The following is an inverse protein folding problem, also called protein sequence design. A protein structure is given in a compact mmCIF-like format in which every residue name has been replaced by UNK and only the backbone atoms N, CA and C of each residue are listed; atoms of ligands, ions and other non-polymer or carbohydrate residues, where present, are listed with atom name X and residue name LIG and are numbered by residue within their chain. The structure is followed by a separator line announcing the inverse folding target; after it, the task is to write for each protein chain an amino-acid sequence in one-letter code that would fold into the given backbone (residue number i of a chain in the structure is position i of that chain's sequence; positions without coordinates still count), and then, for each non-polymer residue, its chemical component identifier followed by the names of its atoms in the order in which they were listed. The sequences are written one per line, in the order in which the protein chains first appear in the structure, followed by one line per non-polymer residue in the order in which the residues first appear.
data_IF_289148364159
#
_entry.id   IF_289148364159
#
_cell.length_a   1.000
_cell.length_b   1.000
_cell.length_c   1.000
_cell.angle_alpha   90.00
_cell.angle_beta   90.00
_cell.angle_gamma   90.00
#
_symmetry.space_group_name_H-M   'P 1'
#
loop_
_entity.id
_entity.type
_entity.pdbx_description
1 polymer ?
#
# COMPACT_ATOMS: atom_id res chain seq x y z
N UNK A 1 26.25 26.79 -57.65
CA UNK A 1 24.75 26.89 -56.24
C UNK A 1 25.16 25.96 -55.38
N UNK A 2 25.66 26.31 -53.74
CA UNK A 2 26.28 25.22 -53.02
C UNK A 2 24.62 24.97 -52.13
N UNK A 3 23.96 23.90 -52.68
CA UNK A 3 22.58 23.62 -51.31
C UNK A 3 23.13 23.92 -50.37
N UNK A 4 22.18 25.04 -49.06
CA UNK A 4 22.29 25.01 -48.04
C UNK A 4 20.90 24.36 -47.50
N UNK A 5 21.34 22.99 -47.02
CA UNK A 5 20.19 22.65 -45.96
C UNK A 5 20.12 23.24 -44.85
N UNK A 6 18.76 23.94 -44.84
CA UNK A 6 18.43 24.91 -43.40
C UNK A 6 18.58 23.56 -42.72
N UNK A 7 19.13 24.31 -40.92
CA UNK A 7 19.27 23.60 -40.09
C UNK A 7 17.66 22.55 -39.39
N UNK A 8 16.67 23.19 -39.82
CA UNK A 8 15.15 22.92 -39.64
C UNK A 8 14.87 21.90 -40.46
N UNK A 9 15.10 21.67 -41.45
CA UNK A 9 15.53 20.36 -42.46
C UNK A 9 15.89 19.60 -42.21
N UNK A 10 17.20 19.99 -41.72
CA UNK A 10 17.86 18.53 -41.37
C UNK A 10 17.21 18.25 -40.07
N UNK A 11 17.00 18.94 -39.27
CA UNK A 11 16.64 18.64 -37.63
C UNK A 11 15.38 17.72 -37.87
N UNK A 12 14.41 18.76 -38.74
CA UNK A 12 13.08 17.30 -39.17
C UNK A 12 13.51 15.99 -39.64
N UNK A 13 14.31 15.88 -40.58
CA UNK A 13 14.84 14.55 -41.24
C UNK A 13 15.34 13.49 -40.31
N UNK A 14 16.59 14.06 -39.26
CA UNK A 14 17.02 13.56 -38.76
C UNK A 14 15.50 13.19 -37.47
N UNK A 15 14.83 13.19 -36.81
CA UNK A 15 13.37 13.49 -36.23
C UNK A 15 12.77 12.36 -36.83
N UNK A 16 12.88 12.30 -37.71
CA UNK A 16 12.02 11.67 -38.50
C UNK A 16 12.33 10.52 -39.30
N UNK A 17 14.08 10.18 -39.19
CA UNK A 17 14.60 8.88 -39.64
C UNK A 17 14.67 8.53 -38.53
N UNK A 18 15.01 9.13 -36.92
CA UNK A 18 15.03 8.29 -35.81
C UNK A 18 13.83 7.80 -35.22
N UNK A 19 12.47 8.20 -35.34
CA UNK A 19 11.15 7.79 -35.16
C UNK A 19 11.06 6.30 -36.15
N UNK A 20 11.12 6.29 -37.61
CA UNK A 20 11.19 5.32 -38.33
C UNK A 20 12.41 4.07 -37.88
N UNK A 21 13.43 4.62 -37.25
CA UNK A 21 14.48 3.57 -37.31
C UNK A 21 13.93 3.02 -35.66
N UNK A 22 13.24 3.39 -34.69
CA UNK A 22 12.77 3.13 -33.92
C UNK A 22 11.57 2.01 -34.01
N UNK A 23 10.75 2.09 -35.12
CA UNK A 23 10.01 1.05 -35.70
C UNK A 23 10.52 0.08 -35.83
N UNK A 24 11.78 0.17 -36.89
CA UNK A 24 12.23 -1.42 -37.10
C UNK A 24 13.29 -1.99 -36.02
N UNK A 25 14.03 -0.95 -35.18
CA UNK A 25 14.71 -2.03 -34.05
C UNK A 25 13.87 -2.04 -33.31
N UNK A 26 13.08 -3.51 -33.44
CA UNK A 26 12.62 -3.87 -32.01
C UNK A 26 13.51 -4.87 -31.67
N UNK A 27 14.06 -4.85 -30.34
CA UNK A 27 14.15 -6.38 -29.48
C UNK A 27 13.07 -7.49 -29.57
N UNK A 28 13.88 -8.74 -29.51
CA UNK A 28 12.37 -9.47 -28.92
C UNK A 28 12.97 -10.13 -27.61
N UNK A 29 12.18 -9.89 -26.85
CA UNK A 29 12.20 -10.54 -25.53
C UNK A 29 11.31 -11.44 -25.44
N UNK A 30 11.80 -12.70 -25.32
CA UNK A 30 10.99 -13.86 -25.09
C UNK A 30 9.94 -13.83 -23.51
N UNK A 31 10.09 -13.04 -23.20
CA UNK A 31 9.66 -12.59 -21.91
C UNK A 31 7.84 -12.02 -22.28
N UNK A 32 8.27 -10.43 -22.94
CA UNK A 32 7.43 -9.53 -23.08
C UNK A 32 7.53 -9.09 -24.33
N UNK A 33 7.74 -9.74 -25.74
CA UNK A 33 7.66 -9.52 -27.00
C UNK A 33 8.42 -8.51 -27.69
N UNK A 34 8.23 -7.68 -28.67
CA UNK A 34 8.72 -6.86 -29.47
C UNK A 34 8.55 -5.54 -29.22
N UNK A 35 9.59 -4.97 -28.69
CA UNK A 35 9.56 -3.43 -27.91
C UNK A 35 10.98 -2.86 -28.68
N UNK A 36 11.28 -1.41 -28.59
CA UNK A 36 11.93 -0.39 -29.20
C UNK A 36 12.96 -0.61 -28.25
N UNK A 37 12.50 -0.42 -26.87
CA UNK A 37 13.74 -0.66 -25.56
C UNK A 37 14.04 -1.97 -25.23
N UNK A 38 15.36 -2.06 -24.63
CA UNK A 38 16.00 -3.19 -24.74
C UNK A 38 15.28 -3.93 -23.41
N UNK A 39 15.10 -5.49 -22.98
CA UNK A 39 14.42 -5.70 -22.23
C UNK A 39 14.99 -5.59 -20.88
N UNK A 40 16.07 -5.61 -20.60
CA UNK A 40 16.95 -4.99 -19.26
C UNK A 40 16.34 -3.59 -18.84
N UNK A 41 16.68 -2.61 -19.68
CA UNK A 41 16.26 -1.05 -19.59
C UNK A 41 14.99 -0.95 -19.24
N UNK A 42 14.36 -1.48 -19.85
CA UNK A 42 12.51 -1.48 -19.78
C UNK A 42 12.26 -2.04 -18.01
N UNK A 43 12.70 -2.68 -17.72
CA UNK A 43 12.57 -3.74 -16.70
C UNK A 43 13.10 -2.40 -15.42
N UNK A 44 14.50 -1.85 -15.84
CA UNK A 44 14.96 -1.11 -14.71
C UNK A 44 14.00 0.12 -14.73
N UNK A 45 13.82 0.74 -16.18
CA UNK A 45 12.84 2.05 -15.68
C UNK A 45 11.35 2.25 -15.08
N UNK A 46 11.04 0.80 -15.26
CA UNK A 46 9.77 0.26 -14.66
C UNK A 46 10.29 0.40 -13.34
N UNK A 47 10.81 -0.33 -12.76
CA UNK A 47 11.21 -0.33 -11.49
C UNK A 47 11.38 0.98 -11.13
N UNK A 48 12.29 1.79 -11.45
CA UNK A 48 12.51 3.20 -11.23
C UNK A 48 11.30 4.05 -10.89
N UNK A 49 10.45 4.08 -12.23
CA UNK A 49 8.61 4.85 -12.23
C UNK A 49 8.14 4.22 -10.84
N UNK A 50 8.63 2.90 -10.57
CA UNK A 50 7.78 2.68 -8.42
C UNK A 50 8.79 2.44 -8.03
N UNK A 51 9.82 3.77 -7.75
CA UNK A 51 10.35 4.85 -6.96
C UNK A 51 11.44 3.60 -6.47
N UNK A 52 11.73 2.56 -6.81
CA UNK A 52 12.75 1.24 -6.55
C UNK A 52 14.08 1.84 -6.94
N UNK A 53 14.97 2.04 -5.96
CA UNK A 53 16.33 2.32 -5.67
C UNK A 53 16.13 3.64 -5.61
N UNK A 54 14.91 4.25 -5.15
CA UNK A 54 15.40 5.85 -4.78
C UNK A 54 15.70 5.67 -3.06
N UNK A 55 16.59 6.35 -2.47
CA UNK A 55 16.69 6.54 -1.50
C UNK A 55 15.24 7.07 -0.55
N UNK A 56 15.15 6.84 0.37
CA UNK A 56 14.20 7.03 1.37
C UNK A 56 14.15 8.24 1.60
N UNK A 57 15.26 8.72 2.09
CA UNK A 57 15.20 10.23 2.83
C UNK A 57 14.86 11.04 0.89
N UNK A 58 14.90 11.07 -0.09
CA UNK A 58 14.18 11.69 -0.96
C UNK A 58 12.87 11.23 -1.12
N UNK A 59 12.42 10.18 -0.55
CA UNK A 59 10.59 9.77 -0.45
C UNK A 59 9.64 10.85 0.54
N UNK A 60 10.89 10.55 2.09
CA UNK A 60 10.13 11.39 3.05
C UNK A 60 11.38 12.26 3.51
N UNK A 61 11.49 13.28 3.74
CA UNK A 61 12.54 14.61 3.80
C UNK A 61 12.44 15.01 4.77
N UNK A 62 11.62 15.03 5.30
CA UNK A 62 11.52 15.18 7.17
C UNK A 62 10.67 13.94 7.99
N UNK A 63 10.88 13.69 8.41
CA UNK A 63 10.73 12.58 9.68
C UNK A 63 9.11 13.00 10.23
N UNK A 64 8.87 14.38 10.44
CA UNK A 64 7.63 14.52 10.58
C UNK A 64 6.37 14.51 10.03
N UNK A 65 6.80 14.13 8.92
CA UNK A 65 5.70 14.17 7.81
C UNK A 65 5.79 12.55 7.69
N UNK A 66 6.59 11.14 8.53
CA UNK A 66 5.58 10.14 9.23
C UNK A 66 6.11 9.90 10.61
N UNK A 67 5.45 10.32 11.45
CA UNK A 67 5.40 10.09 13.11
C UNK A 67 5.11 9.12 13.08
N UNK A 68 5.50 8.20 14.57
CA UNK A 68 5.67 7.17 15.07
C UNK A 68 3.77 6.44 15.13
N UNK A 69 3.70 5.66 14.81
CA UNK A 69 2.21 4.64 14.52
C UNK A 69 1.78 5.65 13.63
N UNK A 70 1.99 6.21 12.59
CA UNK A 70 1.08 7.35 11.07
C UNK A 70 1.12 5.99 9.90
N UNK A 71 0.11 6.45 9.40
CA UNK A 71 -0.11 6.26 7.68
C UNK A 71 0.06 7.45 7.30
N UNK A 72 0.35 7.70 5.89
CA UNK A 72 0.02 8.77 5.44
C UNK A 72 0.09 8.14 3.78
N UNK A 73 -1.58 8.61 3.25
CA UNK A 73 -1.63 8.41 1.78
C UNK A 73 -1.28 9.72 1.35
N UNK A 74 -0.94 8.85 -0.58
CA UNK A 74 -0.50 9.90 -1.64
C UNK A 74 -0.53 9.85 -2.59
N UNK A 75 -0.88 10.56 -3.77
CA UNK A 75 -1.18 10.14 -5.23
C UNK A 75 0.35 10.46 -5.55
N UNK A 76 1.06 9.14 -6.77
CA UNK A 76 1.81 9.47 -7.25
C UNK A 76 2.49 10.06 -8.16
N UNK A 77 2.95 11.12 -8.69
CA UNK A 77 2.92 12.68 -9.70
C UNK A 77 3.74 11.57 -11.20
N UNK A 78 2.92 11.83 -11.74
CA UNK A 78 3.34 11.06 -13.02
C UNK A 78 4.72 11.80 -13.77
N UNK A 79 4.63 13.24 -13.63
CA UNK A 79 4.97 14.17 -14.38
C UNK A 79 6.37 14.32 -13.53
N UNK A 80 6.67 14.14 -12.33
CA UNK A 80 8.18 13.78 -11.22
C UNK A 80 8.68 12.38 -11.93
N UNK A 81 7.98 11.42 -11.98
CA UNK A 81 8.29 10.13 -12.16
C UNK A 81 9.04 10.12 -13.85
N UNK A 82 8.36 10.61 -14.50
CA UNK A 82 8.73 10.63 -15.84
C UNK A 82 9.79 11.65 -15.82
N UNK A 83 10.08 13.04 -14.98
CA UNK A 83 11.26 13.80 -14.66
C UNK A 83 12.24 12.33 -14.53
N UNK A 84 11.99 11.98 -13.29
CA UNK A 84 13.22 10.80 -12.66
C UNK A 84 13.78 9.73 -14.12
N UNK A 85 12.85 8.93 -15.10
CA UNK A 85 13.32 8.35 -16.08
C UNK A 85 13.57 9.11 -16.75
N UNK A 86 13.84 10.44 -17.66
CA UNK A 86 14.15 11.25 -18.32
C UNK A 86 16.02 11.62 -17.84
N UNK A 87 15.81 11.87 -16.78
CA UNK A 87 17.12 11.82 -15.92
C UNK A 87 17.71 10.90 -15.81
N UNK A 88 17.43 9.64 -16.10
CA UNK A 88 18.22 8.67 -15.78
C UNK A 88 18.69 8.16 -17.50
N UNK A 89 17.73 8.41 -18.40
CA UNK A 89 18.40 8.24 -19.90
C UNK A 89 19.16 9.45 -20.49
N UNK A 90 19.10 10.97 -19.60
CA UNK A 90 20.28 11.99 -19.96
C UNK A 90 21.67 11.49 -19.72
N UNK A 91 22.10 10.64 -19.02
CA UNK A 91 23.34 10.47 -18.91
C UNK A 91 23.59 9.80 -20.09
N UNK A 92 22.94 9.12 -21.00
CA UNK A 92 23.35 8.66 -22.42
C UNK A 92 23.75 9.98 -23.51
N UNK A 93 22.73 11.05 -22.82
CA UNK A 93 23.01 12.55 -24.29
C UNK A 93 24.22 12.73 -23.49
N UNK A 94 25.06 12.87 -24.80
CA UNK A 94 26.32 13.50 -24.72
C UNK A 94 26.10 14.93 -25.60
N UNK A 95 25.66 14.93 -26.90
CA UNK A 95 25.49 15.87 -28.06
C UNK A 95 24.15 16.16 -28.06
N UNK A 96 24.01 17.51 -28.75
CA UNK A 96 22.54 18.28 -29.01
C UNK A 96 21.77 17.47 -29.74
N UNK A 97 22.51 16.32 -30.75
CA UNK A 97 22.04 15.18 -31.83
C UNK A 97 21.36 14.52 -30.88
N UNK A 98 22.32 13.64 -29.74
CA UNK A 98 21.72 12.41 -28.80
C UNK A 98 20.33 13.06 -28.11
N UNK A 99 20.54 14.40 -27.60
CA UNK A 99 19.52 14.79 -26.99
C UNK A 99 18.31 15.01 -27.79
N UNK A 100 17.93 15.62 -29.07
CA UNK A 100 16.88 15.68 -30.16
C UNK A 100 16.42 14.25 -30.22
N UNK A 101 17.44 13.34 -30.64
CA UNK A 101 17.29 11.48 -31.30
C UNK A 101 16.56 11.02 -29.74
N UNK A 102 16.26 10.99 -28.62
CA UNK A 102 16.43 10.66 -27.54
C UNK A 102 14.75 11.38 -27.23
N UNK A 103 14.49 12.71 -27.09
CA UNK A 103 13.21 13.19 -27.11
C UNK A 103 12.05 12.80 -27.87
N UNK A 104 12.77 12.53 -29.48
CA UNK A 104 11.94 12.18 -30.57
C UNK A 104 11.11 10.42 -30.27
N UNK A 105 12.04 9.63 -29.89
CA UNK A 105 11.63 8.55 -29.26
C UNK A 105 11.45 7.99 -28.09
N UNK A 106 11.06 9.21 -27.07
CA UNK A 106 10.84 9.20 -25.82
C UNK A 106 9.36 8.90 -25.09
N UNK A 107 8.46 9.10 -25.55
CA UNK A 107 6.68 8.94 -26.14
C UNK A 107 6.47 7.36 -25.84
N UNK A 108 7.19 6.75 -27.24
CA UNK A 108 7.53 5.14 -27.26
C UNK A 108 8.10 4.37 -26.05
N UNK A 109 9.56 4.90 -25.50
CA UNK A 109 9.88 4.42 -24.26
C UNK A 109 8.62 4.48 -23.24
N UNK A 110 8.13 6.15 -22.94
CA UNK A 110 7.40 5.57 -21.95
C UNK A 110 5.96 4.87 -21.88
N UNK A 111 5.28 4.66 -23.23
CA UNK A 111 4.25 3.43 -23.30
C UNK A 111 5.01 2.23 -23.00
N UNK A 112 6.16 1.86 -23.42
CA UNK A 112 6.62 0.18 -23.19
C UNK A 112 7.38 0.37 -21.60
N UNK A 113 7.45 1.77 -20.88
CA UNK A 113 7.69 1.51 -19.70
C UNK A 113 6.44 1.79 -18.58
N UNK A 114 5.57 2.56 -19.26
CA UNK A 114 3.94 2.46 -18.62
C UNK A 114 3.29 0.86 -18.80
N UNK A 115 3.65 0.07 -19.52
CA UNK A 115 3.30 -1.49 -19.50
C UNK A 115 4.29 -2.54 -18.55
N UNK A 116 5.28 -1.85 -18.60
CA UNK A 116 6.40 -2.88 -17.85
C UNK A 116 6.19 -2.07 -16.38
N UNK A 117 5.61 -1.59 -16.17
CA UNK A 117 5.35 -1.03 -14.13
C UNK A 117 4.66 -1.87 -13.91
N UNK A 118 3.29 -2.22 -14.52
CA UNK A 118 2.48 -3.09 -14.57
C UNK A 118 2.61 -4.38 -14.65
N UNK A 119 3.93 -5.30 -15.42
CA UNK A 119 4.57 -6.56 -15.27
C UNK A 119 5.54 -6.81 -14.19
N UNK A 120 5.81 -5.87 -13.50
CA UNK A 120 7.00 -5.88 -12.12
C UNK A 120 6.55 -6.84 -11.52
N UNK A 121 5.99 -6.46 -10.77
CA UNK A 121 4.35 -7.73 -9.76
C UNK A 121 3.28 -8.54 -10.22
N UNK A 122 3.50 -9.33 -10.84
CA UNK A 122 2.69 -10.55 -11.80
C UNK A 122 2.38 -11.41 -10.22
N UNK A 123 0.87 -11.72 -10.09
CA UNK A 123 0.35 -12.94 -9.39
C UNK A 123 0.98 -14.15 -10.20
N UNK A 124 1.96 -15.29 -9.92
CA UNK A 124 1.32 -16.64 -10.09
C UNK A 124 0.48 -17.27 -10.58
N UNK A 125 0.00 -17.62 -11.43
CA UNK A 125 -0.98 -18.49 -12.10
C UNK A 125 -2.82 -17.85 -12.38
N UNK A 126 -2.78 -16.65 -12.45
CA UNK A 126 -4.11 -15.87 -12.67
C UNK A 126 -3.65 -14.61 -13.24
N UNK A 127 -5.01 -14.61 -14.39
CA UNK A 127 -4.94 -13.78 -15.42
C UNK A 127 -5.38 -12.36 -15.04
N UNK A 128 -4.48 -11.73 -15.45
CA UNK A 128 -4.01 -10.21 -15.33
C UNK A 128 -5.07 -9.35 -15.36
N UNK A 129 -5.82 -9.11 -14.11
CA UNK A 129 -6.07 -7.52 -14.37
C UNK A 129 -5.87 -6.38 -15.00
N UNK A 130 -6.07 -5.85 -16.51
CA UNK A 130 -5.35 -4.50 -17.14
C UNK A 130 -6.58 -3.73 -16.27
N UNK A 131 -5.56 -2.66 -15.15
CA UNK A 131 -5.63 -1.49 -15.37
C UNK A 131 -5.35 -0.95 -16.09
N UNK A 132 -6.03 0.30 -16.58
CA UNK A 132 -5.68 1.30 -17.93
C UNK A 132 -4.61 2.34 -17.18
N UNK A 133 -4.07 2.88 -17.95
CA UNK A 133 -2.86 3.72 -17.67
C UNK A 133 -3.34 5.01 -16.66
N UNK A 134 -3.88 4.42 -15.43
CA UNK A 134 -4.14 5.37 -14.80
C UNK A 134 -3.21 6.02 -13.76
N UNK A 135 -4.20 6.56 -12.45
CA UNK A 135 -3.73 7.65 -11.38
C UNK A 135 -2.83 6.35 -10.38
N UNK A 136 -1.60 6.30 -10.15
CA UNK A 136 -1.00 5.73 -9.18
C UNK A 136 -1.18 6.38 -8.01
N UNK A 137 -2.33 5.59 -7.03
CA UNK A 137 -1.77 6.08 -5.35
C UNK A 137 -1.43 4.88 -4.26
N UNK A 138 -0.94 5.50 -2.91
CA UNK A 138 0.07 4.69 -2.43
C UNK A 138 -0.06 5.21 -0.68
N UNK A 139 0.37 4.30 0.22
CA UNK A 139 0.57 4.98 1.51
C UNK A 139 2.10 4.97 1.92
N UNK A 140 2.48 5.12 2.56
CA UNK A 140 3.81 5.27 3.66
C UNK A 140 2.98 4.81 5.13
N UNK A 141 3.38 3.53 6.07
CA UNK A 141 3.49 3.00 7.12
C UNK A 141 4.07 3.38 7.79
N UNK A 142 4.38 4.05 9.07
CA UNK A 142 5.38 3.69 9.94
C UNK A 142 4.55 3.24 11.23
N UNK A 143 4.88 2.07 11.60
CA UNK A 143 4.38 1.12 12.30
C UNK A 143 4.96 -0.03 13.30
N UNK A 144 5.05 -0.01 14.71
CA UNK A 144 5.43 -1.27 15.42
C UNK A 144 4.74 -2.55 14.62
N UNK A 145 3.79 -2.81 14.41
CA UNK A 145 3.01 -3.56 13.30
C UNK A 145 3.80 -4.27 12.19
N UNK A 146 4.84 -3.16 11.42
CA UNK A 146 5.40 -3.49 10.29
C UNK A 146 6.78 -3.95 10.77
N UNK A 147 7.41 -3.68 11.97
CA UNK A 147 8.36 -4.62 12.59
C UNK A 147 8.21 -5.67 13.10
N UNK A 148 6.87 -6.25 13.51
CA UNK A 148 6.49 -7.31 14.50
C UNK A 148 6.12 -8.47 13.46
N UNK A 149 5.74 -8.01 12.06
CA UNK A 149 4.75 -9.06 11.42
C UNK A 149 5.90 -8.36 10.20
N UNK A 150 7.01 -9.15 9.53
CA UNK A 150 7.18 -9.16 8.26
C UNK A 150 6.62 -9.10 6.88
N UNK A 151 6.11 -10.03 7.22
CA UNK A 151 5.04 -10.85 6.13
C UNK A 151 3.60 -10.48 6.14
N UNK A 152 3.12 -9.01 6.68
CA UNK A 152 1.88 -8.02 6.87
C UNK A 152 1.55 -8.65 5.63
N UNK A 153 -0.13 -8.55 5.37
CA UNK A 153 -0.71 -8.55 3.99
C UNK A 153 -1.52 -7.04 3.69
N UNK A 154 -1.12 -6.40 2.21
CA UNK A 154 -2.23 -5.23 1.88
C UNK A 154 -2.69 -6.25 0.89
N UNK A 155 -4.22 -5.35 0.96
CA UNK A 155 -5.24 -5.79 0.01
C UNK A 155 -5.80 -4.33 -0.08
N UNK A 156 -6.41 -3.85 -1.67
CA UNK A 156 -6.71 -2.75 -1.78
C UNK A 156 -7.79 -3.30 -2.73
N UNK A 157 -8.90 -2.30 -2.31
CA UNK A 157 -10.49 -2.23 -3.43
C UNK A 157 -10.65 -1.21 -3.71
N UNK A 158 -11.58 -1.23 -5.13
CA UNK A 158 -12.33 -0.31 -5.69
C UNK A 158 -13.25 0.25 -5.26
N UNK A 159 -13.78 -0.58 -4.10
CA UNK A 159 -15.41 -0.58 -3.63
C UNK A 159 -15.16 -2.21 -2.33
N UNK A 160 -16.20 -1.71 -0.85
CA UNK A 160 -15.97 -2.57 -0.52
C UNK A 160 -16.68 -4.05 -0.80
N UNK A 161 -16.11 -5.17 -0.29
CA UNK A 161 -17.01 -6.53 -1.04
C UNK A 161 -16.91 -6.90 0.20
N UNK A 162 -15.67 -7.22 1.38
CA UNK A 162 -15.59 -7.95 2.51
C UNK A 162 -15.61 -7.09 3.55
N UNK A 163 -16.77 -7.56 4.46
CA UNK A 163 -17.30 -6.85 5.72
C UNK A 163 -15.73 -6.72 6.42
N UNK A 164 -15.24 -5.98 7.23
CA UNK A 164 -14.56 -5.39 8.41
C UNK A 164 -14.26 -6.46 9.18
N UNK A 165 -14.78 -7.25 9.27
CA UNK A 165 -14.63 -8.77 10.60
C UNK A 165 -14.96 -9.88 10.05
N UNK A 166 -14.63 -9.95 8.35
CA UNK A 166 -14.83 -11.43 7.84
C UNK A 166 -13.17 -11.96 8.02
N UNK A 167 -13.39 -13.61 8.22
CA UNK A 167 -12.16 -14.05 8.59
C UNK A 167 -11.91 -14.79 6.77
N UNK A 168 -12.93 -14.11 5.88
CA UNK A 168 -11.91 -14.68 4.23
C UNK A 168 -11.77 -12.91 3.88
N UNK A 169 -11.29 -13.17 2.47
CA UNK A 169 -10.59 -12.11 1.70
C UNK A 169 -11.29 -12.69 0.12
N UNK A 170 -12.00 -11.24 -0.50
CA UNK A 170 -12.24 -11.49 -1.78
C UNK A 170 -11.18 -12.72 -2.34
N UNK A 171 -11.08 -13.58 -3.85
CA UNK A 171 -10.49 -13.86 -4.45
C UNK A 171 -9.15 -12.59 -4.47
N UNK A 172 -8.25 -13.16 -5.33
CA UNK A 172 -7.16 -12.57 -5.99
C UNK A 172 -7.80 -11.90 -7.83
N UNK A 173 -8.55 -12.61 -8.13
CA UNK A 173 -9.25 -12.80 -9.18
C UNK A 173 -10.34 -11.92 -9.20
N UNK A 174 -10.91 -11.48 -7.72
CA UNK A 174 -11.80 -10.52 -7.63
C UNK A 174 -12.16 -9.27 -8.42
N UNK A 175 -12.78 -8.44 -9.91
CA UNK A 175 -12.81 -7.48 -10.28
C UNK A 175 -13.00 -5.97 -9.81
N UNK A 176 -12.86 -6.03 -8.28
CA UNK A 176 -13.05 -5.09 -7.54
C UNK A 176 -11.67 -4.98 -6.68
N UNK A 177 -10.72 -6.10 -6.45
CA UNK A 177 -9.32 -5.87 -5.94
C UNK A 177 -8.07 -5.08 -7.34
N UNK A 178 -7.78 -4.39 -6.32
CA UNK A 178 -6.87 -3.19 -7.27
C UNK A 178 -5.50 -3.98 -7.21
N UNK A 179 -4.88 -4.05 -8.36
CA UNK A 179 -3.69 -4.45 -8.13
C UNK A 179 -2.39 -3.95 -6.88
N UNK A 180 -1.44 -4.05 -6.61
CA UNK A 180 -0.62 -3.48 -5.91
C UNK A 180 0.86 -4.06 -6.54
N UNK A 181 1.01 -2.50 -7.05
CA UNK A 181 2.62 -2.35 -7.98
C UNK A 181 3.88 -2.88 -7.28
N UNK A 182 3.67 -2.33 -6.11
CA UNK A 182 5.10 -2.21 -4.85
C UNK A 182 4.54 -2.55 -3.63
N UNK A 183 5.45 -3.39 -3.17
CA UNK A 183 5.28 -3.75 -1.48
C UNK A 183 6.58 -3.94 -0.75
N UNK A 184 6.96 -2.62 -0.04
CA UNK A 184 8.54 -2.61 0.27
C UNK A 184 8.51 -2.30 1.52
N UNK A 185 9.39 -3.00 2.38
CA UNK A 185 9.31 -2.18 3.70
C UNK A 185 10.69 -1.48 3.49
N UNK A 186 11.16 -0.12 3.63
CA UNK A 186 12.05 0.71 3.16
C UNK A 186 13.05 0.63 4.52
N UNK A 187 12.11 0.55 5.59
CA UNK A 187 12.94 0.35 6.78
C UNK A 187 12.22 -0.44 7.75
N UNK A 188 12.80 -0.61 9.34
CA UNK A 188 12.30 -1.73 9.46
C UNK A 188 10.87 -1.77 10.00
N UNK A 189 10.28 -0.56 10.42
CA UNK A 189 9.04 -0.16 10.76
C UNK A 189 8.48 0.83 9.89
N UNK A 190 8.63 0.78 8.43
CA UNK A 190 8.09 1.59 7.32
C UNK A 190 8.06 1.06 6.07
N UNK A 191 7.16 0.49 5.92
CA UNK A 191 6.50 -0.25 4.84
C UNK A 191 5.93 1.03 3.68
N UNK A 192 6.22 0.89 2.80
CA UNK A 192 5.45 1.56 1.27
C UNK A 192 4.62 0.59 0.29
N UNK A 193 3.54 1.30 -0.22
CA UNK A 193 2.76 0.55 -0.75
C UNK A 193 2.42 1.35 -1.93
N UNK A 194 2.36 0.61 -3.01
CA UNK A 194 1.47 1.54 -4.20
C UNK A 194 0.69 0.67 -5.43
N UNK A 195 -0.46 1.07 -5.41
CA UNK A 195 -1.09 0.62 -6.11
C UNK A 195 -1.74 1.12 -7.30
N UNK A 196 -2.40 0.58 -8.43
CA UNK A 196 -2.85 0.84 -9.67
C UNK A 196 -4.17 1.15 -9.54
N UNK A 197 -4.72 2.65 -9.63
CA UNK A 197 -5.13 3.37 -9.39
C UNK A 197 -5.64 4.27 -7.49
N UNK A 198 -6.85 4.43 -7.42
CA UNK A 198 -7.43 5.06 -6.23
C UNK A 198 -8.24 3.99 -5.45
N UNK A 199 -7.98 3.60 -4.41
CA UNK A 199 -8.93 2.48 -3.50
C UNK A 199 -9.32 3.39 -2.86
N UNK A 200 -11.09 2.83 -2.59
CA UNK A 200 -12.08 2.57 -1.48
C UNK A 200 -11.85 2.45 -0.73
N UNK A 201 -11.19 1.33 -0.43
CA UNK A 201 -10.72 0.83 0.68
C UNK A 201 -9.65 -0.23 1.05
N UNK A 202 -8.42 0.00 1.90
CA UNK A 202 -7.31 -0.64 1.82
C UNK A 202 -7.67 -1.27 3.10
N UNK A 203 -7.45 -2.66 3.48
CA UNK A 203 -7.00 -3.55 4.25
C UNK A 203 -5.77 -3.95 4.59
N UNK A 204 -5.19 -3.80 5.51
CA UNK A 204 -3.94 -4.06 6.32
C UNK A 204 -4.21 -5.55 7.34
N UNK A 205 -3.59 -6.42 6.97
CA UNK A 205 -4.07 -8.06 7.55
C UNK A 205 -2.12 -8.65 8.52
N UNK A 206 -2.21 -9.08 9.51
CA UNK A 206 -1.46 -9.57 10.23
C UNK A 206 -0.94 -11.33 9.07
N UNK A 207 -0.52 -11.51 8.90
CA UNK A 207 0.17 -12.75 8.34
C UNK A 207 -0.78 -13.84 8.43
N UNK A 208 -1.65 -14.74 7.49
CA UNK A 208 -2.66 -15.54 7.91
C UNK A 208 -2.46 -17.04 8.80
N UNK A 209 -0.61 -17.09 8.50
CA UNK A 209 -0.24 -18.51 8.96
C UNK A 209 0.15 -18.04 10.62
N UNK A 210 -0.27 -16.95 11.41
CA UNK A 210 -0.65 -16.51 12.67
C UNK A 210 -1.27 -16.59 13.45
N UNK A 211 -2.23 -17.74 13.13
CA UNK A 211 -3.49 -17.86 14.04
C UNK A 211 -2.51 -18.41 15.67
N UNK A 212 -2.93 -17.57 16.62
CA UNK A 212 -2.19 -17.77 17.98
C UNK A 212 -3.20 -18.11 18.94
N UNK A 213 -2.87 -18.89 20.29
CA UNK A 213 -3.92 -18.53 21.33
C UNK A 213 -3.70 -17.28 22.56
N UNK A 214 -4.53 -16.70 22.97
CA UNK A 214 -4.46 -15.61 23.93
C UNK A 214 -5.19 -14.82 24.33
N UNK A 215 -5.21 -14.16 24.99
CA UNK A 215 -5.99 -13.21 25.51
C UNK A 215 -5.65 -11.24 25.58
N UNK A 216 -6.71 -10.49 25.53
CA UNK A 216 -6.66 -8.99 24.96
C UNK A 216 -6.78 -8.12 26.15
N UNK A 217 -6.14 -7.31 26.28
CA UNK A 217 -6.15 -6.25 26.92
C UNK A 217 -7.20 -5.74 26.90
N UNK A 218 -8.49 -4.94 27.79
CA UNK A 218 -9.75 -4.19 27.68
C UNK A 218 -8.78 -2.64 27.44
N UNK A 219 -8.70 -1.89 26.00
CA UNK A 219 -8.40 -0.88 25.94
C UNK A 219 -9.47 0.37 27.25
N UNK A 220 -10.31 0.27 27.02
CA UNK A 220 -11.25 0.97 28.15
C UNK A 220 -10.80 0.83 29.49
N UNK A 221 -10.07 -0.34 29.73
CA UNK A 221 -9.89 -0.09 31.47
C UNK A 221 -8.68 0.89 31.40
N UNK A 222 -8.51 1.53 32.82
CA UNK A 222 -7.82 2.25 33.43
C UNK A 222 -6.27 1.67 33.29
N UNK A 223 -5.64 2.31 33.13
CA UNK A 223 -3.77 1.11 32.81
C UNK A 223 -3.99 0.97 34.09
N UNK A 224 -3.91 1.15 35.31
CA UNK A 224 -3.71 0.48 36.81
C UNK A 224 -4.81 -0.51 37.25
N UNK A 225 -5.92 -1.07 36.52
CA UNK A 225 -6.84 -1.78 36.17
C UNK A 225 -6.82 -3.08 35.50
N UNK A 226 -6.08 -2.29 34.22
CA UNK A 226 -6.01 -3.42 33.23
C UNK A 226 -6.06 -4.51 33.24
N UNK A 227 -6.96 -5.40 32.91
CA UNK A 227 -7.07 -7.09 33.36
C UNK A 227 -6.65 -8.02 31.66
N UNK A 228 -6.15 -8.53 31.43
CA UNK A 228 -6.42 -9.72 30.50
C UNK A 228 -7.54 -10.12 30.31
N UNK A 229 -8.43 -10.15 28.95
CA UNK A 229 -9.90 -11.00 29.00
C UNK A 229 -9.96 -11.58 27.75
N UNK A 230 -10.69 -12.93 27.48
CA UNK A 230 -11.16 -13.52 26.86
C UNK A 230 -12.39 -13.37 26.16
N UNK A 231 -12.97 -13.05 24.72
CA UNK A 231 -14.22 -13.43 24.63
C UNK A 231 -14.85 -14.70 24.37
N UNK A 232 -15.96 -15.12 24.70
CA UNK A 232 -16.36 -16.28 24.96
C UNK A 232 -17.16 -16.27 23.74
N UNK A 233 -16.85 -17.84 22.82
CA UNK A 233 -17.75 -18.30 21.86
C UNK A 233 -18.75 -19.05 21.92
N UNK A 234 -19.71 -19.63 21.36
CA UNK A 234 -20.29 -20.98 21.16
C UNK A 234 -19.60 -22.24 21.26
N UNK A 235 -19.88 -23.09 21.28
CA UNK A 235 -19.01 -24.34 21.30
C UNK A 235 -19.40 -24.99 20.21
N UNK A 236 -20.67 -24.72 19.90
CA UNK A 236 -21.19 -25.37 18.66
C UNK A 236 -20.87 -24.81 17.19
N UNK A 237 -20.92 -23.46 17.45
CA UNK A 237 -20.58 -22.58 15.90
C UNK A 237 -19.36 -22.05 16.15
N UNK A 238 -18.43 -22.27 17.30
CA UNK A 238 -17.42 -21.33 17.56
C UNK A 238 -17.14 -19.63 16.99
N UNK A 239 -18.63 -18.84 17.03
CA UNK A 239 -18.75 -17.76 16.98
C UNK A 239 -18.38 -16.95 18.17
N UNK A 240 -18.16 -15.88 18.44
CA UNK A 240 -18.34 -14.55 19.04
C UNK A 240 -19.47 -14.42 19.69
N UNK A 241 -19.39 -14.89 20.98
CA UNK A 241 -20.74 -14.19 21.77
C UNK A 241 -20.76 -12.88 21.67
N UNK A 242 -21.72 -11.90 21.08
CA UNK A 242 -22.25 -10.48 21.17
C UNK A 242 -22.49 -9.80 22.27
N UNK A 243 -22.10 -8.62 22.27
CA UNK A 243 -21.36 -7.92 20.96
C UNK A 243 -19.82 -8.32 20.75
N UNK A 244 -19.30 -8.37 19.61
CA UNK A 244 -18.11 -8.97 19.06
C UNK A 244 -16.69 -8.31 19.30
N UNK A 245 -17.15 -6.82 19.61
CA UNK A 245 -16.08 -5.66 19.33
C UNK A 245 -15.84 -5.58 20.82
N UNK A 246 -16.72 -5.21 21.73
CA UNK A 246 -16.42 -4.74 23.55
C UNK A 246 -16.36 -5.74 24.57
N UNK A 247 -15.59 -5.47 25.02
CA UNK A 247 -15.91 -6.56 26.17
C UNK A 247 -17.10 -5.98 27.28
N UNK A 248 -18.09 -6.78 27.61
CA UNK A 248 -19.30 -7.24 28.40
C UNK A 248 -19.09 -8.30 29.29
N UNK A 249 -19.57 -7.92 30.49
CA UNK A 249 -19.74 -9.12 31.88
C UNK A 249 -20.15 -10.42 31.15
N UNK A 250 -20.91 -10.18 30.17
CA UNK A 250 -22.15 -11.39 29.41
C UNK A 250 -20.85 -12.26 28.56
N UNK A 251 -20.07 -11.64 27.64
CA UNK A 251 -19.46 -12.70 26.35
C UNK A 251 -17.68 -12.33 26.72
N UNK A 252 -17.49 -12.21 27.79
CA UNK A 252 -16.26 -12.21 27.94
C UNK A 252 -15.81 -12.59 29.44
N UNK A 253 -14.60 -13.17 29.67
CA UNK A 253 -14.32 -13.94 30.98
C UNK A 253 -12.45 -12.82 31.40
N UNK A 254 -12.07 -12.44 32.54
CA UNK A 254 -10.79 -12.53 33.09
C UNK A 254 -10.26 -13.50 33.27
N UNK A 255 -8.98 -13.46 32.61
CA UNK A 255 -7.81 -14.37 32.47
C UNK A 255 -7.28 -14.54 34.17
N UNK A 256 -7.69 -15.78 35.10
CA UNK A 256 -6.41 -16.00 36.10
C UNK A 256 -5.29 -16.21 36.01
N UNK A 257 -4.16 -15.36 36.37
CA UNK A 257 -3.07 -15.63 36.41
C UNK A 257 -3.05 -16.74 38.01
N UNK A 258 -1.78 -17.19 37.82
CA UNK A 258 -1.46 -17.96 39.46
C UNK A 258 -0.53 -17.27 40.17
N UNK A 259 -0.99 -17.60 41.82
CA UNK A 259 -0.70 -16.67 42.85
C UNK A 259 1.11 -17.17 42.79
N UNK A 260 1.62 -15.69 42.91
CA UNK A 260 3.33 -16.14 43.02
C UNK A 260 4.07 -16.01 41.56
N UNK A 261 3.26 -16.32 40.63
CA UNK A 261 4.18 -16.19 39.04
C UNK A 261 3.16 -15.69 37.98
N UNK A 262 3.49 -14.33 37.85
CA UNK A 262 3.11 -13.13 36.94
C UNK A 262 3.21 -13.74 35.98
N UNK A 263 2.68 -13.52 35.46
CA UNK A 263 2.24 -13.82 33.52
C UNK A 263 2.22 -14.67 33.46
N UNK A 264 1.81 -16.11 34.29
CA UNK A 264 1.45 -17.65 34.31
C UNK A 264 0.18 -17.59 34.49
N UNK A 265 -0.29 -18.37 33.19
CA UNK A 265 -2.03 -18.46 33.50
C UNK A 265 -2.76 -19.52 34.58
N UNK A 266 -4.00 -19.22 34.97
CA UNK A 266 -4.24 -20.87 35.69
C UNK A 266 -5.31 -21.80 34.38
N UNK A 267 -4.61 -22.10 33.97
CA UNK A 267 -5.65 -22.73 32.59
C UNK A 267 -7.02 -23.38 33.41
N UNK A 268 -6.67 -24.13 34.78
CA UNK A 268 -7.66 -24.80 35.15
C UNK A 268 -9.11 -23.79 36.00
N UNK A 269 -8.39 -22.61 36.39
CA UNK A 269 -9.44 -21.64 36.55
C UNK A 269 -9.66 -21.10 35.46
N UNK A 270 -9.07 -20.80 34.55
CA UNK A 270 -10.16 -20.27 33.22
C UNK A 270 -10.38 -20.99 32.54
N UNK A 271 -10.11 -22.24 32.55
CA UNK A 271 -11.23 -23.46 31.77
C UNK A 271 -12.54 -23.44 32.49
N UNK A 272 -12.51 -23.34 33.76
CA UNK A 272 -13.75 -22.90 34.78
C UNK A 272 -14.65 -22.07 34.38
N UNK A 273 -13.39 -20.48 34.03
CA UNK A 273 -14.15 -19.81 34.34
C UNK A 273 -15.20 -19.53 32.54
N UNK A 274 -14.55 -20.05 31.83
CA UNK A 274 -15.12 -20.22 30.50
C UNK A 274 -16.47 -20.95 30.25
N UNK A 275 -16.15 -22.26 30.73
CA UNK A 275 -17.11 -22.76 30.49
C UNK A 275 -18.69 -22.58 31.43
N UNK A 276 -18.41 -22.39 32.45
CA UNK A 276 -19.45 -20.90 33.22
C UNK A 276 -20.26 -20.04 32.14
N UNK A 277 -19.84 -19.60 31.10
CA UNK A 277 -20.43 -18.82 30.46
C UNK A 277 -20.59 -19.42 29.34
N UNK A 278 -19.43 -20.25 28.45
CA UNK A 278 -19.52 -20.44 27.39
C UNK A 278 -21.06 -20.94 26.95
N UNK A 279 -21.96 -20.69 25.83
CA UNK A 279 -23.26 -21.02 25.24
C UNK A 279 -22.25 -22.61 24.93
N UNK A 280 -23.45 -23.72 25.27
CA UNK A 280 -23.15 -24.81 24.31
C UNK A 280 -22.21 -25.48 25.15
N UNK A 281 -21.54 -25.26 26.06
CA UNK A 281 -20.49 -25.84 27.06
C UNK A 281 -20.81 -27.43 27.75
N UNK A 282 -22.41 -27.41 27.82
CA UNK A 282 -22.54 -28.55 29.02
C UNK A 282 -22.01 -28.66 30.41
N UNK A 283 -21.57 -27.31 30.50
CA UNK A 283 -21.11 -27.09 32.08
C UNK A 283 -19.29 -27.14 32.22
N UNK A 284 -18.63 -27.78 31.47
CA UNK A 284 -17.41 -28.41 31.07
C UNK A 284 -16.52 -27.98 30.13
N UNK A 285 -15.36 -28.19 29.66
CA UNK A 285 -14.87 -27.53 28.21
C UNK A 285 -13.99 -28.93 27.92
N UNK A 286 -14.43 -29.45 26.71
CA UNK A 286 -13.13 -30.45 26.52
C UNK A 286 -11.86 -29.73 25.73
N UNK A 287 -10.96 -30.39 25.65
CA UNK A 287 -9.42 -29.54 25.20
C UNK A 287 -9.73 -29.15 23.81
N UNK A 288 -10.32 -29.34 22.95
CA UNK A 288 -10.76 -28.81 21.74
C UNK A 288 -11.90 -27.63 21.53
N UNK A 289 -12.71 -27.54 22.38
CA UNK A 289 -13.63 -26.70 22.90
C UNK A 289 -12.89 -25.12 23.64
N UNK A 290 -11.96 -25.89 24.92
CA UNK A 290 -11.03 -24.97 25.39
C UNK A 290 -10.20 -24.26 24.13
N UNK A 291 -9.68 -24.84 23.31
CA UNK A 291 -8.25 -24.20 22.36
C UNK A 291 -9.35 -23.33 21.70
N UNK A 292 -10.95 -23.60 20.81
CA UNK A 292 -11.42 -22.62 19.97
C UNK A 292 -12.22 -20.94 21.19
N UNK A 293 -12.07 -21.40 22.59
CA UNK A 293 -12.34 -20.50 22.96
C UNK A 293 -11.41 -19.34 23.20
N UNK A 294 -9.67 -19.97 22.93
CA UNK A 294 -8.68 -19.29 23.05
C UNK A 294 -8.17 -18.64 21.75
N UNK A 295 -8.76 -19.34 20.55
CA UNK A 295 -8.43 -18.86 19.10
C UNK A 295 -8.13 -17.35 19.33
N UNK A 296 -7.04 -16.92 18.69
CA UNK A 296 -7.08 -15.33 17.72
C UNK A 296 -6.70 -15.88 16.41
N UNK A 297 -8.00 -15.19 15.55
CA UNK A 297 -7.79 -14.77 14.31
C UNK A 297 -6.52 -13.93 14.08
N UNK A 298 -6.02 -13.50 12.79
CA UNK A 298 -5.16 -12.75 12.43
C UNK A 298 -5.87 -11.45 12.66
N UNK A 299 -5.23 -10.06 13.35
CA UNK A 299 -6.20 -8.84 13.02
C UNK A 299 -5.78 -8.03 11.77
N UNK A 300 -7.07 -7.80 11.12
CA UNK A 300 -7.23 -6.84 10.03
C UNK A 300 -7.46 -5.58 10.55
N UNK A 301 -6.74 -4.39 10.19
CA UNK A 301 -7.12 -2.71 10.34
C UNK A 301 -7.56 -2.67 9.07
N UNK A 302 -9.37 -1.91 8.66
CA UNK A 302 -9.58 -1.47 7.69
C UNK A 302 -9.55 -0.17 7.66
N UNK A 303 -8.95 0.55 6.34
CA UNK A 303 -9.05 1.85 6.30
C UNK A 303 -9.66 2.50 5.00
N UNK A 304 -10.56 3.20 5.01
CA UNK A 304 -11.79 3.54 4.06
C UNK A 304 -13.10 4.11 5.03
N UNK A 305 -14.02 4.43 4.19
CA UNK A 305 -15.48 4.34 4.97
C UNK A 305 -16.56 3.86 4.77
N UNK A 306 -15.84 2.09 5.45
CA UNK A 306 -16.93 1.48 4.81
C UNK A 306 -18.43 1.69 5.29
N UNK A 307 -19.04 2.42 6.08
CA UNK A 307 -20.13 2.78 5.75
C UNK A 307 -20.66 4.26 5.57
N UNK A 308 -19.86 4.78 4.12
CA UNK A 308 -20.32 5.86 3.65
C UNK A 308 -20.79 6.61 4.20
N UNK A 309 -20.45 6.94 5.59
CA UNK A 309 -20.57 8.27 6.46
C UNK A 309 -19.50 9.24 6.49
N UNK A 310 -18.85 9.56 5.75
CA UNK A 310 -17.88 10.70 4.96
C UNK A 310 -18.58 11.24 3.60
N UNK A 311 -19.25 10.90 3.30
CA UNK A 311 -20.19 10.88 2.11
C UNK A 311 -21.25 12.52 2.86
N UNK A 312 -21.41 12.63 4.18
CA UNK A 312 -22.06 13.39 5.60
C UNK A 312 -20.95 14.11 6.00
N UNK A 313 -19.77 14.03 6.17
CA UNK A 313 -18.55 14.58 7.10
C UNK A 313 -17.57 15.02 6.09
N UNK A 314 -17.89 16.26 5.52
CA UNK A 314 -16.63 17.09 4.42
C UNK A 314 -15.64 17.59 5.82
N UNK A 315 -14.82 16.78 6.30
CA UNK A 315 -13.58 17.64 6.90
C UNK A 315 -13.05 18.81 6.16
N UNK A 316 -13.03 20.37 6.32
CA UNK A 316 -12.43 21.21 5.22
C UNK A 316 -10.65 21.30 5.63
N UNK A 317 -10.49 20.55 6.56
CA UNK A 317 -9.23 20.63 7.46
C UNK A 317 -7.86 19.53 6.30
N UNK A 318 -8.17 19.04 5.58
CA UNK A 318 -7.45 18.21 4.71
C UNK A 318 -7.06 18.60 3.10
N UNK A 319 -7.73 19.76 2.54
CA UNK A 319 -6.96 20.37 1.75
C UNK A 319 -5.68 20.67 1.85
N UNK A 320 -5.03 20.88 0.99
CA UNK A 320 -3.63 21.55 0.94
C UNK A 320 -3.81 22.54 0.30
N UNK A 321 -4.27 23.33 1.02
CA UNK A 321 -4.36 25.36 0.12
C UNK A 321 -3.29 25.71 0.28
N UNK A 322 -2.45 25.25 -0.70
CA UNK A 322 -1.40 26.38 -1.19
C UNK A 322 -1.90 27.71 -1.34
N UNK A 323 -1.67 28.34 0.28
CA UNK A 323 -2.21 29.56 1.28
C UNK A 323 -1.41 30.85 0.47
N UNK A 324 -0.73 30.49 -1.03
CA UNK A 324 -0.52 31.88 -1.33
C UNK A 324 -1.11 31.40 -2.81
N UNK A 325 -1.73 32.33 -3.53
CA UNK A 325 -1.98 31.94 -4.94
C UNK A 325 -0.86 32.04 -6.09
N UNK A 326 -0.19 31.90 -7.15
CA UNK A 326 0.71 32.05 -7.20
C UNK A 326 0.85 33.60 -7.81
N UNK A 327 0.00 34.01 -8.26
CA UNK A 327 -0.11 35.60 -8.39
C UNK A 327 -0.04 36.81 -7.68
N UNK A 328 -0.68 36.64 -6.57
CA UNK A 328 -0.42 37.50 -5.05
C UNK A 328 1.14 36.59 -4.76
N UNK A 329 2.23 35.66 -4.85
CA UNK A 329 3.18 35.84 -5.08
C UNK A 329 4.46 36.37 -6.25
N UNK A 330 3.42 36.33 -7.04
CA UNK A 330 4.12 37.69 -8.27
C UNK A 330 4.41 38.07 -7.81
N UNK A 331 3.26 39.58 -7.53
CA UNK A 331 3.03 40.83 -7.37
C UNK A 331 4.27 41.29 -6.19
N UNK A 332 4.52 40.21 -4.98
CA UNK A 332 4.90 40.37 -3.72
C UNK A 332 6.84 40.34 -3.96
N UNK A 333 6.97 39.34 -4.81
CA UNK A 333 8.06 39.41 -5.72
C UNK A 333 8.56 40.53 -6.37
N UNK A 334 7.85 40.49 -7.58
CA UNK A 334 8.22 42.46 -8.54
C UNK A 334 8.46 43.67 -7.78
N UNK A 335 7.39 43.44 -6.41
CA UNK A 335 7.51 44.70 -5.27
C UNK A 335 8.90 44.81 -4.79
N UNK A 336 9.31 43.07 -4.50
CA UNK A 336 10.77 43.45 -3.15
C UNK A 336 11.82 43.49 -4.66
N UNK A 337 12.01 43.11 -5.74
CA UNK A 337 12.61 43.25 -6.90
C UNK A 337 12.49 44.83 -7.23
N UNK A 338 11.66 45.58 -7.22
CA UNK A 338 11.85 46.54 -7.73
C UNK A 338 12.09 47.83 -6.86
N UNK A 339 12.30 47.63 -5.38
CA UNK A 339 13.34 48.15 -4.07
C UNK A 339 14.71 47.71 -4.12
N UNK A 340 15.47 47.31 -4.99
CA UNK A 340 16.93 47.39 -4.92
C UNK A 340 17.44 48.78 -5.70
#
# INVERSE_FOLDING_TARGET
MKSFISSDIALQAAVKAAQNYAEIVTDQDPDDGEHVVPGELRRFLGRLRLLHGVPFSYLVPDAELLPVESIRFFYLDRAWTDALVQGALSVGTISSADRTQLEAVYPHIRDEVDEAERTIRQPRGEALLKAGSGTITGFLLRSRAVSGWPNLHVRAYSRDVVADDALTTAAESDPSRMKVLRMERLAPAVLLVLFDGVPAVVHIEEPRQGIQFGARLDPEDPPSARRAKVHVRDCNTGDSVPPVDDFTPANSVDVPFRPGAPGVINIAALRERLAAKAPNSGGTLEPNEYALQMLRFPYRQVFGDPKDTEGQKFYALDRFKATVALDSWKSTVVTQLGKA
#
